data_IF_907895292982
#
_entry.id   IF_907895292982
#
_cell.length_a   1.000
_cell.length_b   1.000
_cell.length_c   1.000
_cell.angle_alpha   90.00
_cell.angle_beta   90.00
_cell.angle_gamma   90.00
#
_symmetry.space_group_name_H-M   'P 1'
#
loop_
_entity.id
_entity.type
_entity.pdbx_description
1 polymer ?
#
# COMPACT_ATOMS: atom_id res chain seq x y z
N UNK A 1 -41.27 42.93 -40.61
CA UNK A 1 -39.60 43.15 -41.09
C UNK A 1 -38.88 43.46 -39.59
N UNK A 2 -37.83 42.55 -39.99
CA UNK A 2 -36.85 42.34 -39.03
C UNK A 2 -36.74 42.27 -37.47
N UNK A 3 -36.05 41.36 -37.22
CA UNK A 3 -34.97 40.81 -36.85
C UNK A 3 -34.58 40.06 -35.77
N UNK A 4 -33.46 38.66 -36.54
CA UNK A 4 -33.36 37.54 -35.94
C UNK A 4 -31.63 37.38 -35.72
N UNK A 5 -30.99 37.87 -34.57
CA UNK A 5 -29.76 37.78 -34.26
C UNK A 5 -29.84 37.26 -32.57
N UNK A 6 -29.46 36.26 -32.13
CA UNK A 6 -28.12 35.82 -32.71
C UNK A 6 -27.18 35.38 -31.03
N UNK A 7 -27.62 33.57 -30.94
CA UNK A 7 -26.96 33.18 -29.16
C UNK A 7 -27.00 31.39 -29.52
N UNK A 8 -26.06 31.38 -30.32
CA UNK A 8 -26.06 29.81 -30.52
C UNK A 8 -23.75 30.19 -30.22
N UNK A 9 -23.43 29.73 -29.14
CA UNK A 9 -22.04 29.63 -28.78
C UNK A 9 -21.68 29.69 -27.07
N UNK A 10 -22.16 28.87 -26.58
CA UNK A 10 -21.37 28.67 -25.19
C UNK A 10 -21.90 27.08 -24.61
N UNK A 11 -21.28 26.42 -25.01
CA UNK A 11 -20.87 25.07 -25.50
C UNK A 11 -19.50 24.01 -25.38
N UNK A 12 -18.82 24.51 -25.69
CA UNK A 12 -17.31 24.48 -25.32
C UNK A 12 -15.98 24.50 -25.26
N UNK A 13 -16.49 25.12 -23.70
CA UNK A 13 -15.51 25.49 -22.82
C UNK A 13 -15.79 24.85 -21.57
N UNK A 14 -16.40 23.73 -21.48
CA UNK A 14 -16.51 23.17 -20.13
C UNK A 14 -15.84 21.14 -20.21
N UNK A 15 -14.59 21.10 -21.42
CA UNK A 15 -14.20 19.89 -21.40
C UNK A 15 -13.11 19.99 -21.28
N UNK A 16 -12.18 21.04 -20.83
CA UNK A 16 -11.13 20.91 -20.59
C UNK A 16 -10.60 21.15 -19.15
N UNK A 17 -11.30 20.73 -18.15
CA UNK A 17 -11.65 21.13 -16.69
C UNK A 17 -11.13 19.89 -15.97
N UNK A 18 -11.19 18.74 -16.33
CA UNK A 18 -11.38 17.71 -15.49
C UNK A 18 -10.82 16.54 -15.55
N UNK A 19 -9.37 16.79 -16.26
CA UNK A 19 -8.15 15.84 -16.43
C UNK A 19 -7.20 16.20 -15.18
N UNK A 20 -7.38 17.55 -14.00
CA UNK A 20 -5.80 17.82 -12.96
C UNK A 20 -6.34 17.46 -11.35
N UNK A 21 -7.44 16.70 -11.39
CA UNK A 21 -7.69 16.99 -10.02
C UNK A 21 -7.63 15.18 -9.21
N UNK A 22 -6.76 14.64 -9.42
CA UNK A 22 -6.26 13.13 -8.79
C UNK A 22 -4.76 12.62 -8.20
N UNK A 23 -3.81 14.77 -8.67
CA UNK A 23 -2.51 14.42 -8.02
C UNK A 23 -2.37 15.14 -6.63
N UNK A 24 -3.69 15.14 -5.70
CA UNK A 24 -3.55 16.21 -4.49
C UNK A 24 -3.32 15.04 -3.17
N UNK A 25 -2.82 13.73 -3.09
CA UNK A 25 -3.05 13.08 -1.92
C UNK A 25 -1.26 12.53 -1.72
N UNK A 26 -0.27 13.28 -1.79
CA UNK A 26 0.85 12.62 -1.48
C UNK A 26 1.56 14.60 -1.52
N UNK A 27 1.51 15.30 -0.68
CA UNK A 27 2.18 15.89 -0.15
C UNK A 27 3.30 15.55 0.79
N UNK A 28 4.71 15.51 -0.53
CA UNK A 28 5.84 14.94 1.11
C UNK A 28 5.57 15.80 2.10
N UNK A 29 5.34 15.09 2.96
CA UNK A 29 5.84 15.58 4.34
C UNK A 29 7.12 16.26 4.12
N UNK A 30 7.33 17.43 4.22
CA UNK A 30 8.78 18.06 3.88
C UNK A 30 9.77 18.06 5.73
N UNK A 31 9.60 16.81 5.64
CA UNK A 31 10.43 16.11 7.23
C UNK A 31 12.06 17.06 7.23
N UNK A 32 10.95 18.55 8.24
CA UNK A 32 12.31 18.66 9.24
C UNK A 32 12.64 17.73 9.58
N UNK A 33 13.85 17.22 9.38
CA UNK A 33 14.22 16.23 10.54
C UNK A 33 15.06 16.71 11.57
N UNK A 34 14.47 16.57 12.86
CA UNK A 34 15.33 17.51 13.95
C UNK A 34 15.23 15.73 14.66
N UNK A 35 16.68 15.54 14.81
CA UNK A 35 17.37 14.49 15.19
C UNK A 35 16.93 14.87 17.21
N UNK A 36 16.10 13.95 17.56
CA UNK A 36 15.71 14.28 18.23
C UNK A 36 16.37 13.65 19.81
N UNK A 37 17.34 14.56 20.58
CA UNK A 37 18.28 13.99 21.74
C UNK A 37 17.22 14.14 23.10
N UNK A 38 15.88 14.30 22.95
CA UNK A 38 15.49 14.39 24.24
C UNK A 38 15.43 13.12 24.81
N UNK A 39 15.72 13.21 26.11
CA UNK A 39 15.83 11.96 27.00
C UNK A 39 14.08 11.53 26.75
N UNK A 40 14.08 10.40 26.88
CA UNK A 40 12.75 9.66 26.88
C UNK A 40 11.88 9.64 28.75
N UNK A 41 11.21 10.81 28.95
CA UNK A 41 9.91 10.83 29.90
C UNK A 41 9.81 9.40 30.23
N UNK A 42 9.45 9.50 31.19
CA UNK A 42 9.00 8.81 32.02
C UNK A 42 7.21 8.09 31.77
N UNK A 43 6.79 9.58 31.62
CA UNK A 43 5.29 9.16 31.28
C UNK A 43 4.89 8.62 29.66
N UNK A 44 5.91 9.10 28.74
CA UNK A 44 5.83 8.87 26.87
C UNK A 44 6.68 7.24 27.59
N UNK A 45 7.20 7.06 27.86
CA UNK A 45 8.21 5.62 28.10
C UNK A 45 7.43 4.45 27.19
N UNK A 46 5.82 4.43 27.56
CA UNK A 46 5.32 3.21 26.95
C UNK A 46 4.70 3.25 25.77
N UNK A 47 4.53 5.17 25.27
CA UNK A 47 4.10 4.89 24.02
C UNK A 47 5.34 4.48 22.90
N UNK A 48 6.28 4.79 23.57
CA UNK A 48 7.95 4.98 22.46
C UNK A 48 8.42 3.33 22.57
N UNK A 49 8.20 3.00 24.06
CA UNK A 49 8.53 0.61 24.25
C UNK A 49 7.69 0.72 22.42
N UNK A 50 6.02 0.41 23.00
CA UNK A 50 5.06 -0.02 21.79
C UNK A 50 5.19 0.22 20.95
N UNK A 51 5.09 1.95 20.28
CA UNK A 51 5.57 2.19 19.12
C UNK A 51 6.45 1.35 18.38
N UNK A 52 7.78 1.61 18.96
CA UNK A 52 9.16 0.80 18.32
C UNK A 52 8.88 -1.43 17.97
N UNK A 53 7.86 -1.67 18.92
CA UNK A 53 7.49 -2.52 18.95
C UNK A 53 6.89 -3.18 17.73
N UNK A 54 5.59 -2.18 17.25
CA UNK A 54 4.87 -2.60 15.94
C UNK A 54 5.71 -1.94 15.16
N UNK A 55 6.56 -1.14 15.15
CA UNK A 55 7.10 -0.55 14.11
C UNK A 55 8.17 -2.26 13.55
N UNK A 56 9.09 -2.69 14.97
CA UNK A 56 9.91 -3.99 14.20
C UNK A 56 9.04 -4.67 13.45
N UNK A 57 7.81 -5.26 14.29
CA UNK A 57 6.86 -6.73 13.74
C UNK A 57 6.09 -5.66 12.38
N UNK A 58 6.18 -5.00 12.10
CA UNK A 58 5.44 -4.10 10.71
C UNK A 58 7.12 -4.23 9.64
N UNK A 59 8.48 -4.48 9.74
CA UNK A 59 9.51 -4.16 9.18
C UNK A 59 9.69 -6.03 8.88
N UNK A 60 9.36 -7.00 9.67
CA UNK A 60 9.34 -8.22 9.48
C UNK A 60 8.52 -8.67 8.77
N UNK A 61 6.90 -8.00 9.02
CA UNK A 61 6.08 -8.64 8.68
C UNK A 61 6.19 -8.21 6.56
N UNK A 62 6.71 -7.10 6.51
CA UNK A 62 6.77 -6.63 5.15
C UNK A 62 8.38 -7.90 4.52
N UNK A 63 9.20 -8.26 5.26
CA UNK A 63 9.80 -9.15 4.51
C UNK A 63 9.29 -10.63 4.60
N UNK A 64 8.15 -10.66 5.22
CA UNK A 64 7.97 -12.12 5.21
C UNK A 64 6.87 -11.73 3.75
N UNK A 65 5.87 -10.83 3.21
CA UNK A 65 5.25 -10.30 2.38
C UNK A 65 6.12 -9.90 1.49
N UNK A 66 7.08 -10.00 0.83
CA UNK A 66 8.12 -9.35 -0.16
C UNK A 66 8.41 -11.04 -0.57
N UNK A 67 8.89 -11.74 0.36
CA UNK A 67 9.40 -12.94 0.00
C UNK A 67 8.12 -14.00 -0.48
N UNK A 68 7.23 -13.59 0.14
CA UNK A 68 5.82 -14.65 -0.31
C UNK A 68 5.12 -13.79 -1.83
N UNK A 69 5.65 -13.00 -1.79
CA UNK A 69 5.62 -12.44 -3.42
C UNK A 69 6.31 -12.72 -4.36
N UNK A 70 7.34 -13.27 -3.55
CA UNK A 70 8.54 -13.86 -4.70
C UNK A 70 8.28 -14.82 -5.15
N UNK A 71 7.57 -15.90 -4.34
CA UNK A 71 7.54 -17.39 -4.30
C UNK A 71 5.99 -17.99 -3.76
N UNK A 72 5.61 -17.40 -4.81
CA UNK A 72 3.75 -17.49 -4.16
C UNK A 72 3.16 -18.81 -4.01
N UNK A 73 2.81 -18.98 -2.92
CA UNK A 73 2.16 -20.38 -2.46
C UNK A 73 0.67 -20.00 -1.77
N UNK A 74 -0.13 -20.43 -2.04
CA UNK A 74 -1.93 -20.28 -1.69
C UNK A 74 -1.38 -20.72 0.09
N UNK A 75 -1.08 -21.38 0.63
CA UNK A 75 -1.16 -21.84 2.26
C UNK A 75 -0.68 -20.30 2.82
N UNK A 76 0.83 -20.84 2.00
CA UNK A 76 1.79 -19.15 2.57
C UNK A 76 0.96 -18.15 2.62
N UNK A 77 0.44 -17.71 1.17
CA UNK A 77 -0.24 -16.26 1.36
C UNK A 77 -1.08 -16.21 2.44
N UNK A 78 -1.97 -17.33 2.58
CA UNK A 78 -3.56 -17.29 3.42
C UNK A 78 -2.92 -16.39 4.82
N UNK A 79 -1.77 -17.74 5.62
CA UNK A 79 -1.01 -17.18 6.85
C UNK A 79 -0.75 -15.92 6.89
N UNK A 80 0.13 -15.36 5.48
CA UNK A 80 0.03 -13.80 5.61
C UNK A 80 -0.67 -12.78 5.67
N UNK A 81 -1.77 -12.98 5.10
CA UNK A 81 -3.28 -13.06 5.03
C UNK A 81 -3.42 -11.88 6.20
N UNK A 82 -3.58 -13.22 7.19
CA UNK A 82 -3.92 -13.41 8.77
C UNK A 82 -2.64 -12.86 9.67
N UNK A 83 -1.85 -12.97 9.30
CA UNK A 83 -0.81 -11.98 9.89
C UNK A 83 -0.62 -10.30 9.75
N UNK A 84 -1.23 -9.81 8.48
CA UNK A 84 -1.22 -8.73 8.10
C UNK A 84 -2.87 -8.12 9.36
N UNK A 85 -3.89 -9.07 8.85
CA UNK A 85 -4.74 -8.57 10.15
C UNK A 85 -4.76 -8.42 11.26
N UNK A 86 -3.86 -9.30 11.57
CA UNK A 86 -3.31 -9.34 13.24
C UNK A 86 -2.51 -7.86 13.65
N UNK A 87 -1.30 -7.75 12.70
CA UNK A 87 -0.96 -6.59 13.08
C UNK A 87 -1.84 -5.64 12.86
N UNK A 88 -2.70 -5.00 12.20
CA UNK A 88 -3.16 -3.88 11.63
C UNK A 88 -4.22 -3.39 13.07
N UNK A 89 -4.75 -4.81 13.53
CA UNK A 89 -6.01 -4.25 14.91
C UNK A 89 -4.93 -4.62 16.22
N UNK A 90 -3.42 -4.62 15.79
CA UNK A 90 -2.35 -4.25 17.00
C UNK A 90 -2.33 -2.54 17.21
N UNK A 91 -2.22 -2.42 15.91
CA UNK A 91 -1.99 -1.00 15.50
C UNK A 91 -2.99 -0.08 16.03
N UNK A 92 -4.03 -0.20 15.25
CA UNK A 92 -5.39 0.03 15.28
C UNK A 92 -5.33 0.02 16.76
N UNK A 93 -5.45 -0.62 18.08
CA UNK A 93 -5.66 -0.70 19.20
C UNK A 93 -4.67 0.14 20.21
N UNK A 94 -3.92 0.31 19.91
CA UNK A 94 -2.79 1.62 20.05
C UNK A 94 -2.49 2.95 19.25
N UNK A 95 -3.16 2.83 18.60
CA UNK A 95 -3.46 4.27 17.91
C UNK A 95 -4.48 5.10 18.76
N UNK A 96 -5.85 4.07 19.11
CA UNK A 96 -6.86 4.47 19.56
C UNK A 96 -6.43 4.68 20.79
N UNK A 97 -5.96 3.91 21.46
CA UNK A 97 -5.60 4.30 23.39
C UNK A 97 -4.87 5.18 23.21
N UNK A 98 -4.08 6.04 22.57
CA UNK A 98 -3.15 7.46 22.27
C UNK A 98 -4.13 8.43 21.79
N UNK A 99 -4.24 8.37 21.01
CA UNK A 99 -5.43 9.52 19.75
C UNK A 99 -6.33 8.87 19.44
N UNK A 100 -7.76 8.83 20.11
CA UNK A 100 -9.04 8.19 19.57
C UNK A 100 -9.17 8.70 17.99
N UNK A 101 -9.19 9.72 17.82
CA UNK A 101 -9.04 10.20 16.64
C UNK A 101 -7.94 10.47 15.67
N UNK A 102 -7.35 9.04 15.10
CA UNK A 102 -6.30 9.44 14.08
C UNK A 102 -6.45 10.62 13.02
N UNK A 103 -7.05 10.38 12.01
CA UNK A 103 -7.71 11.69 11.09
C UNK A 103 -7.55 12.85 11.03
N UNK A 104 -7.67 13.45 12.47
CA UNK A 104 -7.88 14.75 12.83
C UNK A 104 -6.40 14.87 13.17
N UNK A 105 -5.92 14.00 13.58
CA UNK A 105 -4.02 14.28 13.79
C UNK A 105 -3.52 14.08 12.34
N UNK A 106 -3.04 13.32 12.08
CA UNK A 106 -2.41 13.11 10.74
C UNK A 106 -2.98 13.77 9.37
N UNK A 107 -4.36 14.26 9.60
CA UNK A 107 -4.72 14.88 8.66
C UNK A 107 -5.62 16.39 8.71
N UNK A 108 -4.91 17.35 9.78
CA UNK A 108 -5.72 18.24 10.01
C UNK A 108 -6.49 19.13 8.69
N UNK A 109 -7.89 19.46 8.96
CA UNK A 109 -8.43 20.42 8.03
C UNK A 109 -7.74 21.86 7.78
N UNK A 110 -7.72 22.29 6.56
CA UNK A 110 -7.07 23.38 6.47
C UNK A 110 -7.26 24.83 7.47
N UNK A 111 -8.86 24.66 7.42
CA UNK A 111 -9.20 25.49 8.81
C UNK A 111 -8.90 25.83 9.74
N UNK A 112 -8.56 24.42 10.57
CA UNK A 112 -8.13 24.35 12.04
C UNK A 112 -6.94 24.35 11.95
N UNK A 113 -6.34 25.36 13.07
CA UNK A 113 -5.16 25.78 13.00
C UNK A 113 -4.31 24.55 14.12
N UNK A 114 -3.64 24.95 14.94
CA UNK A 114 -3.31 24.16 16.12
C UNK A 114 -4.28 22.60 16.59
N UNK A 115 -3.87 21.32 16.51
CA UNK A 115 -4.72 20.93 16.56
C UNK A 115 -5.49 20.52 17.69
N UNK A 116 -6.42 20.83 18.51
CA UNK A 116 -6.72 20.88 19.95
C UNK A 116 -7.07 19.36 20.49
N UNK A 117 -5.92 19.34 21.47
CA UNK A 117 -5.44 18.12 22.24
C UNK A 117 -4.27 17.67 21.60
N UNK A 118 -3.32 17.79 21.04
CA UNK A 118 -1.99 17.73 20.97
C UNK A 118 -1.02 18.38 22.28
N UNK A 119 -1.43 19.26 22.60
CA UNK A 119 -0.80 19.78 23.68
C UNK A 119 0.01 19.31 24.10
N UNK A 120 0.11 17.89 24.60
CA UNK A 120 0.94 16.89 25.20
C UNK A 120 1.96 16.15 24.60
N UNK A 121 1.66 15.91 23.04
CA UNK A 121 2.06 15.22 21.97
C UNK A 121 3.20 16.22 21.74
N UNK A 122 4.49 15.66 21.85
CA UNK A 122 6.01 15.59 21.10
C UNK A 122 5.72 15.72 19.53
N UNK A 123 6.50 17.12 18.78
CA UNK A 123 5.95 16.61 16.82
C UNK A 123 6.23 14.92 16.45
N UNK A 124 7.90 14.50 17.11
CA UNK A 124 8.36 12.96 16.73
C UNK A 124 6.83 11.97 17.27
N UNK A 125 6.44 12.31 17.86
CA UNK A 125 5.32 11.15 18.54
C UNK A 125 4.29 11.38 17.86
N UNK A 126 3.98 12.67 17.34
CA UNK A 126 3.30 12.21 16.27
C UNK A 126 3.27 12.39 14.89
N UNK A 127 4.37 12.22 14.24
CA UNK A 127 5.36 12.12 13.05
C UNK A 127 5.28 10.48 13.55
N UNK A 128 5.55 9.48 13.92
CA UNK A 128 5.82 8.17 14.62
C UNK A 128 4.10 7.60 14.24
N UNK A 129 3.34 8.25 15.19
CA UNK A 129 2.01 7.99 15.11
C UNK A 129 1.09 7.85 13.88
N UNK A 130 1.64 9.02 13.47
CA UNK A 130 0.80 9.31 11.74
C UNK A 130 1.49 8.16 11.02
N UNK A 131 2.83 8.10 11.06
CA UNK A 131 3.13 6.52 9.98
C UNK A 131 2.73 5.38 10.28
N UNK A 132 2.43 5.04 11.58
CA UNK A 132 1.63 3.67 11.65
C UNK A 132 0.35 3.71 11.63
N UNK A 133 -0.54 4.91 11.37
CA UNK A 133 -1.73 5.37 10.93
C UNK A 133 -1.69 5.10 9.50
N UNK A 134 -1.05 5.67 8.80
CA UNK A 134 -1.01 5.08 7.17
C UNK A 134 -0.43 4.10 6.80
N UNK A 135 0.46 3.27 7.88
CA UNK A 135 0.59 1.56 7.40
C UNK A 135 -0.39 1.04 7.14
N UNK A 136 -1.33 0.84 8.43
CA UNK A 136 -2.80 0.37 8.25
C UNK A 136 -3.41 0.15 7.19
N UNK A 137 -3.61 1.19 6.51
CA UNK A 137 -3.89 1.78 5.17
C UNK A 137 -3.25 0.75 4.09
N UNK A 138 -1.90 0.63 4.09
CA UNK A 138 -1.08 0.03 3.32
C UNK A 138 -1.39 -1.40 3.17
N UNK A 139 -1.16 -1.94 4.82
CA UNK A 139 -1.48 -3.37 5.10
C UNK A 139 -3.18 -4.06 4.53
N UNK A 140 -4.01 -2.95 4.45
CA UNK A 140 -5.45 -3.46 4.22
C UNK A 140 -5.05 -3.63 2.51
N UNK A 141 -4.78 -2.42 2.36
CA UNK A 141 -4.45 -2.66 0.30
C UNK A 141 -3.79 -4.20 0.21
N UNK A 142 -2.48 -4.36 0.83
CA UNK A 142 -1.43 -5.62 0.72
C UNK A 142 -2.37 -6.47 0.81
N UNK A 143 -3.10 -6.61 2.03
CA UNK A 143 -3.99 -8.03 2.36
C UNK A 143 -5.00 -8.81 1.23
N UNK A 144 -5.94 -7.58 1.17
CA UNK A 144 -6.82 -7.40 -0.51
C UNK A 144 -6.20 -8.26 -1.49
N UNK A 145 -4.81 -7.59 -1.82
CA UNK A 145 -4.09 -8.07 -3.11
C UNK A 145 -3.63 -9.94 -2.68
N UNK A 146 -3.03 -9.90 -1.54
CA UNK A 146 -2.40 -11.13 -0.81
C UNK A 146 -3.78 -12.15 -1.03
N UNK A 147 -4.58 -12.16 -0.12
CA UNK A 147 -5.97 -12.65 -0.24
C UNK A 147 -6.51 -13.10 -1.62
N UNK A 148 -6.52 -12.49 -2.34
CA UNK A 148 -7.12 -12.47 -3.49
C UNK A 148 -6.12 -13.34 -4.59
N UNK A 149 -4.61 -13.21 -4.48
CA UNK A 149 -4.13 -14.28 -5.04
C UNK A 149 -3.58 -15.38 -4.27
N UNK A 150 -4.02 -15.76 -3.24
CA UNK A 150 -4.39 -16.84 -2.13
C UNK A 150 -5.32 -17.92 -3.16
N UNK A 151 -6.61 -17.22 -3.44
CA UNK A 151 -8.05 -17.62 -3.70
C UNK A 151 -7.92 -18.01 -5.51
N UNK A 152 -6.89 -17.03 -5.71
CA UNK A 152 -6.51 -17.83 -7.48
C UNK A 152 -5.51 -19.03 -7.60
N UNK A 153 -4.56 -19.19 -6.87
CA UNK A 153 -3.72 -20.65 -6.73
C UNK A 153 -4.34 -21.47 -6.26
N UNK A 154 -5.45 -21.18 -5.18
CA UNK A 154 -6.47 -22.45 -4.12
C UNK A 154 -7.25 -22.63 -5.14
N UNK A 155 -7.76 -21.95 -6.80
CA UNK A 155 -8.96 -22.50 -7.52
C UNK A 155 -8.66 -24.29 -7.99
N UNK A 156 -9.52 -24.84 -7.52
CA UNK A 156 -8.97 -26.49 -8.35
C UNK A 156 -9.12 -25.81 -10.26
N UNK A 157 -7.91 -26.70 -10.56
CA UNK A 157 -8.03 -26.72 -11.59
C UNK A 157 -8.87 -27.31 -11.82
N UNK A 158 -10.22 -26.80 -12.96
CA UNK A 158 -11.52 -27.63 -13.67
C UNK A 158 -10.87 -28.35 -14.47
N UNK A 159 -10.05 -29.14 -14.37
CA UNK A 159 -10.00 -30.23 -15.23
C UNK A 159 -11.63 -30.96 -16.15
N UNK A 160 -11.95 -29.66 -16.84
CA UNK A 160 -13.14 -30.43 -17.84
C UNK A 160 -12.59 -31.45 -17.91
N UNK A 161 -13.52 -32.85 -17.62
CA UNK A 161 -14.26 -33.55 -18.40
C UNK A 161 -14.52 -33.70 -19.22
N UNK A 162 -13.62 -33.48 -20.74
CA UNK A 162 -14.22 -33.68 -22.09
C UNK A 162 -15.18 -35.42 -21.92
N UNK A 163 -16.73 -34.82 -21.32
CA UNK A 163 -17.23 -35.75 -22.16
C UNK A 163 -17.03 -35.89 -23.19
N UNK A 164 -16.36 -36.40 -24.16
CA UNK A 164 -16.53 -36.63 -25.14
C UNK A 164 -18.01 -37.10 -25.37
N UNK A 165 -19.41 -36.34 -25.76
CA UNK A 165 -20.55 -37.32 -26.45
C UNK A 165 -19.85 -38.12 -27.82
N UNK A 166 -20.17 -39.85 -27.80
CA UNK A 166 -19.86 -40.30 -28.27
C UNK A 166 -21.13 -40.19 -29.04
N UNK A 167 -21.15 -39.66 -30.21
CA UNK A 167 -22.60 -40.15 -31.29
C UNK A 167 -22.14 -39.76 -32.86
N UNK A 168 -21.55 -40.81 -33.29
CA UNK A 168 -21.24 -40.72 -35.13
C UNK A 168 -22.46 -40.26 -35.75
N UNK A 169 -21.58 -39.30 -36.73
CA UNK A 169 -22.26 -38.92 -37.86
C UNK A 169 -23.28 -37.99 -37.94
N UNK A 170 -22.80 -36.88 -38.34
CA UNK A 170 -23.63 -35.79 -39.33
C UNK A 170 -22.30 -34.87 -39.84
N UNK A 171 -21.83 -34.88 -41.15
CA UNK A 171 -21.44 -33.77 -41.80
C UNK A 171 -22.00 -32.67 -41.90
N UNK A 172 -21.93 -31.43 -41.42
CA UNK A 172 -21.92 -30.07 -41.50
C UNK A 172 -20.94 -29.17 -41.49
N UNK A 173 -20.24 -28.59 -42.05
CA UNK A 173 -19.40 -27.78 -42.76
C UNK A 173 -19.76 -26.44 -41.89
N UNK A 174 -19.23 -25.68 -40.73
CA UNK A 174 -19.94 -24.44 -39.99
C UNK A 174 -18.71 -23.92 -39.23
N UNK A 175 -17.96 -23.35 -39.47
CA UNK A 175 -17.02 -22.14 -38.62
C UNK A 175 -16.88 -22.65 -37.02
N UNK A 176 -15.38 -22.74 -37.17
CA UNK A 176 -14.70 -22.68 -36.10
C UNK A 176 -14.62 -21.52 -35.19
N UNK A 177 -14.95 -22.52 -33.93
CA UNK A 177 -14.95 -21.30 -32.86
C UNK A 177 -13.92 -20.87 -32.48
N UNK A 178 -13.47 -19.63 -32.56
CA UNK A 178 -11.67 -19.08 -31.79
C UNK A 178 -12.34 -19.43 -30.56
N UNK A 179 -10.59 -20.34 -29.84
CA UNK A 179 -10.57 -20.60 -28.72
C UNK A 179 -10.36 -19.11 -27.96
N UNK A 180 -10.83 -18.98 -26.79
CA UNK A 180 -10.18 -17.68 -25.72
C UNK A 180 -9.05 -18.42 -25.34
N UNK A 181 -8.06 -17.50 -25.54
CA UNK A 181 -6.86 -17.39 -25.49
C UNK A 181 -6.15 -17.41 -23.64
N UNK A 182 -5.73 -17.74 -23.46
CA UNK A 182 -5.77 -17.91 -21.69
C UNK A 182 -5.10 -16.62 -21.40
N UNK A 183 -6.15 -15.69 -20.63
CA UNK A 183 -5.55 -14.36 -19.86
C UNK A 183 -4.92 -14.49 -19.35
N UNK A 184 -3.74 -13.48 -19.95
CA UNK A 184 -2.63 -12.64 -19.12
C UNK A 184 -2.99 -12.02 -17.33
N UNK A 185 -3.77 -12.81 -16.56
CA UNK A 185 -4.01 -11.57 -15.71
C UNK A 185 -3.43 -11.73 -14.31
N UNK A 186 -2.30 -12.57 -14.58
CA UNK A 186 -1.21 -12.97 -13.48
C UNK A 186 -0.22 -12.03 -13.07
N UNK A 187 0.18 -11.29 -13.90
CA UNK A 187 0.97 -10.22 -13.27
C UNK A 187 1.32 -9.53 -12.71
N UNK A 188 0.20 -8.93 -13.00
CA UNK A 188 -0.18 -7.33 -12.42
C UNK A 188 0.07 -7.39 -11.08
N UNK A 189 -0.69 -8.44 -10.69
CA UNK A 189 -0.48 -8.18 -8.47
C UNK A 189 0.68 -8.65 -7.77
N UNK A 190 1.82 -9.27 -8.68
CA UNK A 190 3.07 -9.48 -7.37
C UNK A 190 3.76 -7.63 -7.76
N UNK A 191 3.65 -6.91 -9.00
CA UNK A 191 4.24 -5.48 -9.08
C UNK A 191 3.59 -4.75 -7.63
N UNK A 192 2.32 -4.89 -7.55
CA UNK A 192 1.10 -3.86 -7.07
C UNK A 192 1.59 -4.33 -5.68
N UNK A 193 2.31 -5.32 -4.93
CA UNK A 193 1.97 -5.88 -3.48
C UNK A 193 3.66 -5.65 -3.35
N UNK A 194 4.45 -5.45 -4.36
CA UNK A 194 5.86 -5.31 -4.10
C UNK A 194 6.14 -3.45 -4.24
N UNK A 195 5.57 -2.63 -4.92
CA UNK A 195 5.65 -1.52 -4.79
C UNK A 195 4.84 -0.92 -3.41
N UNK A 196 4.13 -1.76 -3.17
CA UNK A 196 3.33 -0.84 -1.89
C UNK A 196 4.35 -1.30 -0.54
N UNK A 197 5.00 -2.40 -0.33
CA UNK A 197 5.88 -2.96 0.24
C UNK A 197 7.02 -2.25 -0.10
N UNK A 198 7.83 -1.59 -0.92
CA UNK A 198 8.75 -0.66 -0.99
C UNK A 198 8.51 1.03 -0.61
N UNK A 199 7.19 1.52 -0.74
CA UNK A 199 6.49 2.50 -0.42
C UNK A 199 6.57 2.53 1.01
N UNK A 200 6.03 1.22 1.66
CA UNK A 200 6.10 1.16 3.15
C UNK A 200 7.43 1.05 4.14
N UNK A 201 8.43 0.87 3.25
CA UNK A 201 10.09 0.92 4.21
C UNK A 201 10.69 1.73 3.69
N UNK A 202 9.96 2.99 2.72
CA UNK A 202 10.42 3.75 2.62
C UNK A 202 10.08 4.81 3.73
N UNK A 203 8.59 4.88 4.01
CA UNK A 203 8.17 5.47 4.90
C UNK A 203 8.75 5.39 6.04
N UNK A 204 8.90 4.25 6.59
CA UNK A 204 9.74 3.63 8.03
C UNK A 204 10.74 4.45 8.10
N UNK A 205 11.83 4.24 6.75
CA UNK A 205 12.97 5.17 6.82
C UNK A 205 12.89 6.66 7.24
N UNK A 206 11.66 7.19 7.00
CA UNK A 206 11.17 8.83 6.96
C UNK A 206 11.46 8.98 8.48
N UNK A 207 10.39 7.92 9.16
CA UNK A 207 10.32 7.97 10.67
C UNK A 207 11.33 7.75 11.65
N UNK A 208 12.30 6.75 11.18
CA UNK A 208 13.07 6.27 12.12
C UNK A 208 14.12 7.30 12.86
N UNK A 209 14.68 8.30 12.21
CA UNK A 209 14.62 9.61 13.16
C UNK A 209 14.24 10.29 14.50
N UNK A 210 12.56 10.09 14.08
CA UNK A 210 11.92 10.34 15.02
C UNK A 210 12.15 9.44 16.34
N UNK A 211 12.22 8.52 16.70
CA UNK A 211 12.36 7.67 17.50
C UNK A 211 13.80 7.86 18.36
N UNK A 212 13.47 7.91 19.89
CA UNK A 212 14.06 8.26 20.37
C UNK A 212 15.64 7.55 20.23
N UNK A 213 17.18 8.13 20.31
CA UNK A 213 18.19 7.66 20.07
C UNK A 213 18.65 5.88 20.18
N UNK A 214 17.79 5.85 21.93
CA UNK A 214 17.76 4.16 22.50
C UNK A 214 17.16 2.76 21.88
N UNK A 215 16.15 3.67 20.89
CA UNK A 215 15.16 2.73 20.86
C UNK A 215 15.03 2.92 19.01
N UNK A 216 16.12 3.22 18.49
CA UNK A 216 16.41 3.82 16.70
C UNK A 216 16.66 2.04 16.10
N UNK A 217 15.96 1.68 14.83
CA UNK A 217 15.88 0.39 14.51
C UNK A 217 16.68 0.72 13.25
N UNK A 218 17.59 -0.32 12.58
CA UNK A 218 17.65 -0.30 11.11
C UNK A 218 17.00 -0.79 9.99
N UNK A 219 16.88 -0.62 8.68
CA UNK A 219 15.91 -0.99 8.05
C UNK A 219 16.99 -1.16 7.14
N UNK A 220 17.00 -2.78 7.38
CA UNK A 220 18.04 -3.66 5.77
C UNK A 220 17.06 -3.08 4.33
N UNK A 221 18.16 -2.50 3.59
CA UNK A 221 17.21 -2.60 2.27
C UNK A 221 17.33 -3.88 1.74
N UNK A 222 15.94 -3.92 0.73
CA UNK A 222 16.23 -5.26 0.46
C UNK A 222 16.57 -5.79 -0.92
N UNK A 223 17.39 -7.09 -0.87
CA UNK A 223 18.21 -7.24 -1.61
C UNK A 223 17.52 -6.94 -3.57
N UNK A 224 16.07 -7.19 -3.62
CA UNK A 224 15.41 -7.50 -4.57
C UNK A 224 16.02 -5.95 -5.89
N UNK A 225 16.41 -4.86 -5.07
CA UNK A 225 16.61 -3.41 -5.73
C UNK A 225 18.12 -3.28 -6.40
N UNK A 226 19.21 -4.51 -5.72
CA UNK A 226 20.35 -4.47 -6.91
C UNK A 226 19.97 -5.18 -8.13
N UNK A 227 19.19 -4.25 -9.11
CA UNK A 227 19.66 -4.84 -10.58
C UNK A 227 20.98 -4.26 -10.88
N UNK A 228 21.43 -5.39 -11.35
CA UNK A 228 23.24 -5.03 -11.73
C UNK A 228 22.79 -3.85 -13.03
N UNK A 229 22.67 -2.88 -12.46
CA UNK A 229 22.47 -1.79 -13.86
C UNK A 229 24.56 -1.91 -14.27
N UNK A 230 24.42 -2.83 -15.09
CA UNK A 230 25.42 -2.50 -16.54
C UNK A 230 26.86 -2.52 -16.03
N UNK A 231 27.39 -3.25 -15.42
CA UNK A 231 29.00 -3.61 -15.66
C UNK A 231 29.28 -3.76 -17.18
N UNK A 232 29.06 -2.86 -17.72
CA UNK A 232 29.21 -2.97 -19.05
C UNK A 232 29.51 -1.45 -19.71
N UNK A 233 30.86 -1.52 -20.79
CA UNK A 233 30.82 0.16 -21.46
C UNK A 233 32.33 0.79 -20.59
N UNK A 234 33.56 0.17 -20.32
CA UNK A 234 34.67 0.74 -20.15
C UNK A 234 35.78 -0.37 -20.70
N UNK A 235 35.99 -0.64 -21.60
CA UNK A 235 37.34 -0.84 -22.41
C UNK A 235 37.33 -0.51 -23.48
N UNK A 236 38.01 1.00 -24.36
CA UNK A 236 38.39 1.32 -24.85
C UNK A 236 39.47 2.65 -25.25
#
# INVERSE_FOLDING_TARGET
MADKAGRRNMRYVLLIGLASAVFLLSAPFAGASTRSNAPIEDETRDYWREAHRLTQDQVRLLDRVERSAATPEATRLKTIGGQILLHISAVERFLKSNYPKPDFLCSPPAELGEVAGTDGASLEQVQVYCALHQSTHDFTTMRSQVDRQAKLMSAPVVTAKVTQPLNPRTMKTGLSPSAPSPSTGSVTTKGEVLSLVHSSRQRLAQVQPAFPEALQFSIVPSPANFSPQSADSRSR
#
